data_IF_362669557836
#
_entry.id   IF_362669557836
#
_cell.length_a   1.000
_cell.length_b   1.000
_cell.length_c   1.000
_cell.angle_alpha   90.00
_cell.angle_beta   90.00
_cell.angle_gamma   90.00
#
_symmetry.space_group_name_H-M   'P 1'
#
loop_
_entity.id
_entity.type
_entity.pdbx_description
1 polymer ?
#
# COMPACT_ATOMS: atom_id res chain seq x y z
N UNK A 1 -17.73 -15.71 -8.27
CA UNK A 1 -16.14 -15.40 -8.25
C UNK A 1 -15.29 -16.56 -8.84
N UNK A 2 -15.92 -17.80 -9.24
CA UNK A 2 -15.34 -19.01 -10.15
C UNK A 2 -15.49 -18.85 -11.50
N UNK A 3 -16.41 -17.64 -12.60
CA UNK A 3 -16.54 -17.50 -13.34
C UNK A 3 -15.71 -17.08 -14.22
N UNK A 4 -14.37 -16.51 -13.21
CA UNK A 4 -13.41 -15.26 -13.57
C UNK A 4 -12.37 -15.82 -14.48
N UNK A 5 -12.45 -17.04 -14.39
CA UNK A 5 -12.05 -17.35 -16.19
C UNK A 5 -12.50 -17.91 -17.25
N UNK A 6 -13.72 -17.75 -17.65
CA UNK A 6 -14.88 -17.97 -18.80
C UNK A 6 -14.50 -16.79 -19.26
N UNK A 7 -13.94 -15.17 -19.29
CA UNK A 7 -14.18 -14.41 -20.49
C UNK A 7 -13.05 -13.15 -20.08
N UNK A 8 -12.25 -12.66 -20.94
CA UNK A 8 -11.43 -11.73 -20.49
C UNK A 8 -12.72 -10.21 -19.99
N UNK A 9 -13.59 -10.02 -20.84
CA UNK A 9 -14.44 -9.24 -20.34
C UNK A 9 -14.88 -9.29 -18.57
N UNK A 10 -14.96 -10.78 -18.21
CA UNK A 10 -15.37 -10.99 -16.76
C UNK A 10 -13.95 -10.28 -15.85
N UNK A 11 -13.00 -11.06 -16.32
CA UNK A 11 -11.25 -10.31 -15.69
C UNK A 11 -11.08 -8.96 -15.59
N UNK A 12 -11.40 -7.92 -16.86
CA UNK A 12 -11.07 -6.85 -16.68
C UNK A 12 -12.08 -6.28 -16.03
N UNK A 13 -13.32 -6.35 -15.75
CA UNK A 13 -14.18 -6.12 -14.64
C UNK A 13 -13.51 -6.27 -13.29
N UNK A 14 -13.56 -7.33 -12.86
CA UNK A 14 -12.97 -7.79 -11.18
C UNK A 14 -11.90 -6.56 -11.11
N UNK A 15 -10.88 -6.61 -11.86
CA UNK A 15 -9.75 -5.62 -12.47
C UNK A 15 -9.72 -4.22 -12.03
N UNK A 16 -10.83 -3.60 -12.83
CA UNK A 16 -11.66 -2.10 -12.48
C UNK A 16 -12.26 -2.42 -10.90
N UNK A 17 -13.04 -3.28 -10.47
CA UNK A 17 -13.92 -3.29 -9.32
C UNK A 17 -12.34 -3.10 -8.52
N UNK A 18 -11.86 -4.17 -8.13
CA UNK A 18 -10.71 -3.96 -7.27
C UNK A 18 -9.72 -2.68 -7.03
N UNK A 19 -9.29 -2.15 -8.12
CA UNK A 19 -8.87 -0.99 -8.12
C UNK A 19 -9.72 0.34 -7.88
N UNK A 20 -10.48 0.19 -8.25
CA UNK A 20 -11.67 1.13 -7.87
C UNK A 20 -11.92 1.26 -6.47
N UNK A 21 -12.28 -0.07 -5.34
CA UNK A 21 -12.66 -0.13 -4.30
C UNK A 21 -11.88 -0.22 -3.44
N UNK A 22 -10.26 -0.54 -3.69
CA UNK A 22 -9.10 -0.53 -2.86
C UNK A 22 -9.14 0.73 -2.06
N UNK A 23 -9.07 1.82 -2.50
CA UNK A 23 -9.09 3.44 -1.94
C UNK A 23 -9.91 3.59 -1.35
N UNK A 24 -11.53 3.25 -1.53
CA UNK A 24 -12.61 3.18 -0.80
C UNK A 24 -12.29 2.24 0.69
N UNK A 25 -12.07 1.02 0.14
CA UNK A 25 -11.86 0.45 1.81
C UNK A 25 -10.67 0.93 2.51
N UNK A 26 -9.62 1.33 2.37
CA UNK A 26 -8.93 1.94 3.25
C UNK A 26 -8.90 3.40 3.55
N UNK A 27 -9.60 4.15 3.04
CA UNK A 27 -10.43 5.11 3.55
C UNK A 27 -10.97 5.24 4.75
N UNK A 28 -12.39 4.18 4.24
CA UNK A 28 -13.67 4.00 5.27
C UNK A 28 -12.64 3.50 6.35
N UNK A 29 -11.78 2.81 6.69
CA UNK A 29 -10.76 2.01 7.55
C UNK A 29 -10.40 2.62 8.31
N UNK A 30 -9.23 4.13 7.71
CA UNK A 30 -8.73 5.10 8.40
C UNK A 30 -9.72 5.78 9.10
N UNK A 31 -10.93 6.01 8.76
CA UNK A 31 -11.86 7.01 9.19
C UNK A 31 -12.87 6.21 10.30
N UNK A 32 -12.85 4.79 10.75
CA UNK A 32 -13.61 3.97 11.12
C UNK A 32 -11.98 3.88 12.44
N UNK A 33 -11.37 4.23 12.52
CA UNK A 33 -10.24 3.92 13.16
C UNK A 33 -10.28 5.38 13.94
N UNK A 34 -10.33 6.21 13.39
CA UNK A 34 -10.66 7.70 13.87
C UNK A 34 -11.42 8.07 14.64
N UNK A 35 -12.80 6.81 14.66
CA UNK A 35 -13.89 7.22 14.70
C UNK A 35 -15.16 7.87 14.29
N UNK A 36 -14.45 8.44 12.72
CA UNK A 36 -15.57 9.29 11.94
C UNK A 36 -16.40 7.96 10.99
N UNK A 37 -17.47 8.51 10.78
CA UNK A 37 -18.60 7.71 9.30
C UNK A 37 -17.47 7.94 7.93
N UNK A 38 -17.39 6.60 7.86
CA UNK A 38 -16.79 6.49 6.23
C UNK A 38 -17.20 7.95 4.94
N UNK A 39 -16.59 7.97 4.63
CA UNK A 39 -17.28 9.24 3.13
C UNK A 39 -17.57 8.51 2.09
N UNK A 40 -18.12 8.72 1.00
CA UNK A 40 -18.47 8.14 -0.26
C UNK A 40 -17.62 8.87 -1.19
N UNK A 41 -17.10 7.85 -2.30
CA UNK A 41 -16.26 8.35 -3.28
C UNK A 41 -17.37 9.26 -3.99
N UNK A 42 -16.33 10.71 -4.71
CA UNK A 42 -16.87 11.78 -6.01
C UNK A 42 -16.29 11.26 -7.53
N UNK A 43 -17.74 11.13 -8.23
CA UNK A 43 -17.11 10.73 -9.78
C UNK A 43 -16.81 12.10 -10.31
N UNK A 44 -16.34 13.38 -9.74
CA UNK A 44 -15.62 14.74 -10.49
C UNK A 44 -14.24 14.66 -9.86
N UNK A 45 -13.84 13.94 -9.15
CA UNK A 45 -12.81 13.83 -8.88
C UNK A 45 -11.38 12.61 -9.50
N UNK A 46 -10.28 13.28 -9.88
CA UNK A 46 -9.46 12.41 -10.13
C UNK A 46 -9.06 11.04 -9.43
N UNK A 47 -8.54 10.09 -9.42
CA UNK A 47 -8.38 8.46 -8.33
C UNK A 47 -7.93 9.23 -7.22
N UNK A 48 -6.73 9.83 -7.48
CA UNK A 48 -5.86 10.29 -6.39
C UNK A 48 -6.54 11.75 -5.34
N UNK A 49 -7.40 12.16 -6.04
CA UNK A 49 -7.78 13.45 -5.34
C UNK A 49 -9.03 12.65 -4.82
N UNK A 50 -9.70 11.45 -4.96
CA UNK A 50 -10.76 11.26 -4.60
C UNK A 50 -10.42 10.51 -3.44
N UNK A 51 -9.27 9.89 -3.29
CA UNK A 51 -9.07 9.38 -2.39
C UNK A 51 -8.57 9.78 -0.80
N UNK A 52 -8.30 11.07 -1.23
CA UNK A 52 -7.63 12.44 -0.26
C UNK A 52 -9.05 13.03 0.20
N UNK A 53 -10.09 12.95 -0.53
CA UNK A 53 -11.20 13.72 -0.50
C UNK A 53 -12.16 12.52 0.82
N UNK A 54 -11.80 11.34 0.19
CA UNK A 54 -12.43 10.15 1.34
C UNK A 54 -11.96 10.85 2.71
N UNK A 55 -10.62 10.74 2.24
CA UNK A 55 -9.79 10.56 4.38
C UNK A 55 -10.25 12.04 4.91
N UNK A 56 -10.46 12.95 4.23
CA UNK A 56 -10.01 14.44 4.85
C UNK A 56 -11.34 15.67 4.35
N UNK A 57 -12.32 14.99 4.35
CA UNK A 57 -13.71 16.17 3.32
C UNK A 57 -14.47 15.90 4.57
N UNK A 58 -14.56 15.26 5.42
CA UNK A 58 -15.19 14.90 6.89
C UNK A 58 -17.24 15.38 6.09
N UNK A 59 -17.54 15.09 5.09
CA UNK A 59 -18.86 15.13 4.88
C UNK A 59 -18.96 16.29 4.36
N UNK A 60 -17.91 17.49 4.24
CA UNK A 60 -18.18 18.40 3.39
C UNK A 60 -17.55 18.23 1.82
N UNK A 61 -19.20 18.22 1.03
CA UNK A 61 -18.68 18.11 -0.39
C UNK A 61 -18.09 19.15 -1.75
N UNK A 62 -17.61 20.52 -0.62
CA UNK A 62 -17.10 20.94 -1.58
C UNK A 62 -15.54 20.95 -1.33
N UNK A 63 -15.17 20.09 -0.05
CA UNK A 63 -13.39 19.97 0.27
C UNK A 63 -12.88 19.22 -1.45
N UNK A 64 -11.60 20.33 -1.58
CA UNK A 64 -11.07 20.13 -2.42
C UNK A 64 -9.38 19.87 -1.59
N UNK A 65 -8.88 18.07 -2.17
CA UNK A 65 -7.49 18.00 -1.62
C UNK A 65 -6.65 19.15 -2.23
N UNK A 66 -5.88 18.93 -1.65
CA UNK A 66 -4.17 20.03 -1.94
C UNK A 66 -3.88 19.63 -3.07
N UNK A 67 -3.68 20.36 -4.47
CA UNK A 67 -3.05 20.03 -5.46
C UNK A 67 -1.68 19.34 -5.19
N UNK A 68 -0.44 19.96 -4.38
CA UNK A 68 0.89 19.25 -3.95
C UNK A 68 0.43 17.95 -3.79
N UNK A 69 -0.42 17.77 -2.44
CA UNK A 69 -0.95 16.46 -1.91
C UNK A 69 -1.02 15.21 -2.62
N UNK A 70 -2.02 15.54 -4.02
CA UNK A 70 -2.35 14.69 -4.78
C UNK A 70 -1.37 14.96 -6.00
N UNK A 71 -0.76 15.64 -6.24
CA UNK A 71 0.44 14.64 -6.77
C UNK A 71 1.47 14.10 -6.42
N UNK A 72 1.30 14.33 -5.28
CA UNK A 72 2.63 13.18 -3.85
C UNK A 72 1.99 12.43 -4.43
N UNK A 73 1.09 12.09 -3.89
CA UNK A 73 0.13 10.81 -3.61
C UNK A 73 0.60 10.17 -4.95
N UNK A 74 0.00 10.59 -6.19
CA UNK A 74 0.04 10.15 -7.54
C UNK A 74 1.10 9.46 -7.98
N UNK A 75 2.33 9.96 -7.77
CA UNK A 75 3.76 9.37 -7.64
C UNK A 75 3.62 8.16 -6.63
N UNK A 76 3.37 8.61 -5.44
CA UNK A 76 3.55 7.21 -4.60
C UNK A 76 2.95 5.94 -5.13
N UNK A 77 1.71 6.37 -5.47
CA UNK A 77 1.04 5.18 -5.98
C UNK A 77 1.40 4.28 -7.21
N UNK A 78 1.77 5.30 -8.13
CA UNK A 78 2.66 4.81 -9.37
C UNK A 78 4.23 3.88 -8.47
N UNK A 79 5.00 4.67 -8.06
CA UNK A 79 6.34 3.85 -7.35
C UNK A 79 6.05 2.57 -6.89
N UNK A 80 4.78 2.18 -6.27
CA UNK A 80 4.12 1.06 -5.58
C UNK A 80 3.51 0.62 -6.34
N UNK A 81 3.02 0.53 -7.64
CA UNK A 81 2.31 0.12 -8.83
C UNK A 81 2.80 -1.56 -8.14
N UNK A 82 4.06 -2.07 -8.62
CA UNK A 82 4.83 -3.19 -8.90
C UNK A 82 6.16 -2.91 -8.76
N UNK A 83 6.71 -4.28 -8.26
CA UNK A 83 7.62 -4.29 -7.76
C UNK A 83 7.99 -5.94 -7.79
N UNK A 84 8.10 -6.71 -9.32
CA UNK A 84 8.65 -7.82 -9.78
C UNK A 84 7.85 -9.03 -8.56
N UNK A 85 8.42 -9.79 -8.69
CA UNK A 85 8.25 -10.96 -7.75
C UNK A 85 8.20 -11.64 -6.39
N UNK A 86 7.82 -10.08 -5.69
CA UNK A 86 8.20 -9.93 -4.45
C UNK A 86 7.08 -10.73 -3.56
N UNK A 87 7.52 -11.32 -1.75
CA UNK A 87 6.64 -12.36 -1.66
C UNK A 87 5.00 -12.12 -1.03
N UNK A 88 4.23 -10.79 -1.68
CA UNK A 88 3.14 -10.80 -1.91
C UNK A 88 2.76 -11.07 -3.42
N UNK A 89 3.87 -10.69 -4.32
CA UNK A 89 2.89 -11.25 -5.58
C UNK A 89 3.03 -12.46 -5.79
N UNK A 90 3.67 -13.20 -5.05
CA UNK A 90 4.32 -14.28 -5.27
C UNK A 90 2.65 -15.28 -4.44
N UNK A 91 2.94 -14.49 -3.13
CA UNK A 91 1.57 -15.41 -2.54
C UNK A 91 0.29 -15.36 -3.54
N UNK A 92 0.29 -14.34 -4.23
CA UNK A 92 -1.29 -13.57 -5.02
C UNK A 92 -1.15 -14.99 -5.68
N UNK A 93 -0.31 -15.58 -6.76
CA UNK A 93 0.13 -16.28 -7.67
C UNK A 93 -0.35 -17.79 -7.28
N UNK A 94 0.07 -17.63 -5.69
CA UNK A 94 0.42 -19.03 -5.34
C UNK A 94 -1.50 -19.46 -4.99
N UNK A 95 -1.86 -18.87 -4.52
CA UNK A 95 -3.53 -18.99 -4.29
C UNK A 95 -4.16 -18.51 -5.47
N UNK A 96 -3.99 -17.83 -6.19
CA UNK A 96 -4.42 -18.14 -7.33
C UNK A 96 -4.78 -19.03 -8.51
N UNK A 97 -3.33 -20.05 -8.37
CA UNK A 97 -2.96 -21.63 -8.86
C UNK A 97 -4.54 -22.42 -8.71
N UNK A 98 -4.64 -22.47 -7.32
CA UNK A 98 -5.92 -23.21 -7.03
C UNK A 98 -7.16 -22.83 -7.31
N UNK A 99 -7.26 -21.91 -8.04
CA UNK A 99 -8.78 -21.40 -9.02
C UNK A 99 -9.59 -20.91 -8.19
N UNK A 100 -8.86 -20.34 -7.04
CA UNK A 100 -9.70 -19.29 -5.78
C UNK A 100 -10.13 -18.30 -6.86
N UNK A 101 -10.99 -17.37 -6.08
CA UNK A 101 -11.62 -16.61 -6.63
C UNK A 101 -10.53 -14.51 -6.35
N UNK A 102 -10.32 -13.58 -7.49
CA UNK A 102 -9.64 -12.87 -7.06
C UNK A 102 -9.76 -12.05 -5.80
N UNK A 103 -10.87 -12.23 -4.98
CA UNK A 103 -11.04 -11.26 -3.83
C UNK A 103 -9.96 -11.73 -2.91
N UNK A 104 -10.20 -13.08 -2.76
CA UNK A 104 -9.62 -14.26 -1.81
C UNK A 104 -8.04 -13.76 -2.29
N UNK A 105 -7.28 -14.26 -3.00
CA UNK A 105 -6.28 -14.37 -3.89
C UNK A 105 -5.30 -12.60 -3.33
N UNK A 106 -6.13 -11.72 -3.59
CA UNK A 106 -5.23 -10.62 -2.92
C UNK A 106 -5.60 -10.45 -1.73
N UNK A 107 -6.56 -10.57 -0.59
CA UNK A 107 -6.78 -10.60 0.70
C UNK A 107 -5.46 -11.31 1.13
N UNK A 108 -4.76 -12.15 1.10
CA UNK A 108 -3.75 -13.34 0.96
C UNK A 108 -2.53 -12.84 0.69
N UNK A 109 -2.76 -11.74 -0.71
CA UNK A 109 -1.48 -11.17 -0.73
C UNK A 109 -1.26 -9.52 0.41
N UNK A 110 -2.32 -8.91 0.30
CA UNK A 110 -2.42 -8.04 1.59
C UNK A 110 -2.02 -8.75 3.04
N UNK A 111 -2.35 -9.98 3.47
CA UNK A 111 -1.93 -10.66 4.63
C UNK A 111 -0.52 -10.50 4.27
N UNK A 112 0.11 -11.04 3.24
CA UNK A 112 1.49 -11.06 3.02
C UNK A 112 2.30 -9.68 3.56
N UNK A 113 2.00 -8.73 2.25
CA UNK A 113 2.31 -7.35 2.41
C UNK A 113 2.40 -6.86 4.22
N UNK A 114 1.20 -7.47 5.03
CA UNK A 114 1.76 -6.54 6.26
C UNK A 114 2.60 -7.01 7.19
N UNK A 115 3.13 -8.25 6.71
CA UNK A 115 4.63 -8.85 7.32
C UNK A 115 5.77 -7.60 7.36
N UNK A 116 5.77 -7.36 9.20
CA UNK A 116 7.35 -6.44 9.30
C UNK A 116 8.43 -6.54 7.98
N UNK A 117 8.47 -7.89 8.05
CA UNK A 117 10.20 -7.99 7.11
C UNK A 117 9.49 -7.42 5.83
N UNK A 118 8.62 -7.04 5.39
CA UNK A 118 8.11 -6.69 3.79
C UNK A 118 7.76 -5.00 3.85
N UNK A 119 6.26 -5.04 3.94
CA UNK A 119 5.26 -3.76 3.87
C UNK A 119 5.76 -2.87 5.35
N UNK A 120 6.45 -3.65 6.24
CA UNK A 120 6.47 -2.47 7.40
C UNK A 120 7.62 -2.12 7.31
N UNK A 121 8.77 -2.17 6.67
CA UNK A 121 9.97 -1.53 6.79
C UNK A 121 9.47 -0.37 6.29
N UNK A 122 8.65 1.11 6.04
CA UNK A 122 8.43 2.40 5.98
C UNK A 122 8.18 2.21 7.60
N UNK A 123 7.09 1.74 8.05
CA UNK A 123 6.70 2.04 9.35
C UNK A 123 8.44 1.91 10.58
N UNK A 124 9.17 0.56 10.00
CA UNK A 124 10.27 0.69 10.85
C UNK A 124 11.08 1.43 10.62
N UNK A 125 11.37 2.40 9.37
CA UNK A 125 12.39 3.92 9.35
C UNK A 125 11.76 5.00 10.23
N UNK A 126 10.53 5.01 10.01
CA UNK A 126 9.89 5.97 10.58
C UNK A 126 9.64 5.89 12.19
N UNK A 127 9.86 5.04 12.70
CA UNK A 127 10.18 4.53 14.03
C UNK A 127 11.94 4.85 14.47
N UNK A 128 12.47 4.22 13.86
CA UNK A 128 13.90 4.37 14.13
C UNK A 128 14.54 6.06 13.87
N UNK A 129 13.77 7.10 12.89
CA UNK A 129 13.92 8.68 12.50
C UNK A 129 13.48 8.83 13.91
N UNK A 130 12.31 8.55 14.53
CA UNK A 130 12.13 8.91 15.89
C UNK A 130 12.85 8.81 16.51
N UNK A 131 12.68 7.38 17.19
CA UNK A 131 14.09 6.87 18.25
C UNK A 131 15.29 7.92 17.71
N UNK A 132 15.62 8.34 16.96
CA UNK A 132 17.00 9.04 16.55
C UNK A 132 16.56 10.53 16.53
N UNK A 133 15.59 10.78 17.00
CA UNK A 133 14.54 12.56 17.25
C UNK A 133 15.47 13.42 16.44
N UNK A 134 17.10 13.68 16.35
CA UNK A 134 17.24 15.03 15.62
C UNK A 134 18.64 14.60 15.01
N UNK A 135 18.80 15.62 14.09
CA UNK A 135 19.66 15.49 13.40
C UNK A 135 21.61 15.47 13.82
N UNK A 136 21.52 16.01 15.56
CA UNK A 136 23.03 16.34 16.44
C UNK A 136 22.93 14.54 16.66
N UNK A 137 22.04 13.62 16.73
CA UNK A 137 22.62 12.02 17.23
C UNK A 137 22.81 11.09 16.15
N UNK A 138 22.46 11.45 14.88
CA UNK A 138 22.90 10.96 13.57
C UNK A 138 24.19 10.05 13.83
N UNK A 139 25.28 11.09 14.09
CA UNK A 139 26.65 10.22 14.09
C UNK A 139 26.80 9.05 15.57
N UNK A 140 25.90 9.14 16.67
CA UNK A 140 26.28 8.12 17.40
C UNK A 140 25.32 7.39 17.10
N UNK A 141 24.09 7.39 16.40
CA UNK A 141 23.46 5.78 15.80
C UNK A 141 24.08 5.63 14.72
N UNK A 142 24.66 6.07 13.67
CA UNK A 142 25.52 5.33 12.96
C UNK A 142 27.08 4.37 13.19
N UNK A 143 27.58 5.61 14.72
CA UNK A 143 28.66 4.63 14.91
C UNK A 143 28.44 3.18 15.74
N UNK A 144 27.22 3.34 16.42
CA UNK A 144 26.29 2.28 17.63
C UNK A 144 26.27 1.17 17.10
N UNK A 145 26.60 0.16 15.79
CA UNK A 145 26.44 -0.72 14.86
C UNK A 145 24.84 -1.10 14.42
N UNK A 146 23.68 -0.16 15.05
CA UNK A 146 22.18 -0.19 14.91
C UNK A 146 22.02 0.25 13.24
N UNK A 147 23.28 0.20 12.50
CA UNK A 147 23.09 0.35 11.38
C UNK A 147 22.73 -0.71 10.41
N UNK A 148 22.59 -1.86 11.27
CA UNK A 148 21.84 -3.31 10.36
C UNK A 148 20.46 -3.19 10.19
N UNK A 149 19.29 -2.05 11.14
CA UNK A 149 18.33 -2.09 10.91
C UNK A 149 18.22 -0.79 9.19
N UNK A 150 19.36 -0.08 9.37
CA UNK A 150 19.17 0.52 8.25
C UNK A 150 19.65 -0.27 6.59
N UNK A 151 20.76 -1.23 6.99
CA UNK A 151 20.98 -2.28 5.82
C UNK A 151 19.53 -3.31 5.60
N UNK A 152 18.55 -3.64 6.98
CA UNK A 152 17.94 -4.93 6.43
C UNK A 152 17.05 -4.06 5.76
N UNK A 153 15.91 -2.68 6.27
CA UNK A 153 15.31 -1.86 5.08
C UNK A 153 16.12 -1.40 3.75
N UNK A 154 16.86 -1.89 3.74
CA UNK A 154 17.53 -1.40 2.20
C UNK A 154 17.62 -2.55 1.50
N UNK A 155 18.22 -3.73 2.37
CA UNK A 155 18.17 -5.50 1.76
C UNK A 155 16.93 -6.06 1.76
N UNK A 156 15.66 -5.27 2.02
CA UNK A 156 14.55 -5.74 1.97
C UNK A 156 13.86 -5.55 0.63
N UNK A 157 14.45 -4.92 -0.17
CA UNK A 157 14.41 -4.54 -1.68
C UNK A 157 16.22 -5.21 -2.17
N UNK A 158 16.96 -5.64 -2.29
CA UNK A 158 18.58 -5.84 -2.42
C UNK A 158 18.14 -7.79 -2.51
N UNK A 159 17.39 -8.23 -1.38
CA UNK A 159 17.63 -9.69 -1.35
C UNK A 159 16.34 -10.08 -1.99
N UNK A 160 15.40 -9.61 -2.55
CA UNK A 160 14.64 -9.79 -3.61
C UNK A 160 15.50 -10.18 -4.99
N UNK A 161 16.31 -9.52 -5.16
CA UNK A 161 17.09 -9.44 -6.10
C UNK A 161 18.65 -10.15 -6.12
N UNK A 162 19.03 -10.94 -4.93
CA UNK A 162 20.14 -11.90 -4.71
C UNK A 162 19.35 -13.08 -4.59
N UNK A 163 18.17 -13.41 -4.29
CA UNK A 163 17.72 -14.97 -4.49
C UNK A 163 17.72 -15.53 -6.11
N UNK A 164 18.64 -14.74 -6.77
CA UNK A 164 19.04 -15.06 -7.80
C UNK A 164 20.45 -15.63 -7.93
N UNK A 165 20.97 -16.60 -7.15
CA UNK A 165 22.14 -17.30 -7.43
C UNK A 165 21.93 -18.89 -7.09
#
# INVERSE_FOLDING_TARGET
>A
GLDIYNSKQVRDKQIVRIIGKITTIAAAINLRLGGRPPVLPSNKLSYTENFLYMLDSLGNRSYKPNPRLTRALDIIFILHAEHEMNCSTSAVRHLASSGVDVYTAIAGGVGALYGPLHGGANEAVLKMLSEIGSVDNIPEFIEGNESSVVLDIACTKTMILEQRS
#
